data_IF_155195677771
#
_entry.id   IF_155195677771
#
_cell.length_a   1.000
_cell.length_b   1.000
_cell.length_c   1.000
_cell.angle_alpha   90.00
_cell.angle_beta   90.00
_cell.angle_gamma   90.00
#
_symmetry.space_group_name_H-M   'P 1'
#
loop_
_entity.id
_entity.type
_entity.pdbx_description
1 polymer ?
#
# COMPACT_ATOMS: atom_id res chain seq x y z
N UNK A 1 -5.22 62.24 -12.45
CA UNK A 1 -6.18 61.93 -13.02
C UNK A 1 -6.32 60.23 -12.23
N UNK A 2 -7.24 60.06 -11.43
CA UNK A 2 -7.88 58.32 -10.68
C UNK A 2 -8.52 57.96 -11.39
N UNK A 3 -8.74 57.30 -12.84
CA UNK A 3 -9.70 56.72 -13.80
C UNK A 3 -10.21 55.40 -11.95
N UNK A 4 -11.43 55.81 -11.03
CA UNK A 4 -12.30 54.80 -10.78
C UNK A 4 -12.85 53.80 -11.48
N UNK A 5 -12.42 52.98 -12.56
CA UNK A 5 -12.71 51.85 -13.06
C UNK A 5 -13.57 50.67 -12.04
N UNK A 6 -14.95 51.27 -11.33
CA UNK A 6 -15.87 50.13 -10.80
C UNK A 6 -16.29 48.98 -11.72
N UNK A 7 -15.48 47.66 -11.19
CA UNK A 7 -16.20 46.94 -12.11
C UNK A 7 -17.47 46.28 -11.49
N UNK A 8 -17.97 46.41 -12.65
CA UNK A 8 -19.70 46.59 -12.75
C UNK A 8 -20.44 44.89 -12.64
N UNK A 9 -19.18 43.58 -12.63
CA UNK A 9 -20.25 42.37 -12.26
C UNK A 9 -19.09 41.20 -11.63
N UNK A 10 -18.91 40.67 -11.16
CA UNK A 10 -18.07 39.65 -10.67
C UNK A 10 -18.61 38.33 -11.38
N UNK A 11 -17.79 37.47 -11.55
CA UNK A 11 -18.14 36.25 -12.37
C UNK A 11 -17.86 34.98 -11.93
N UNK A 12 -18.51 34.04 -10.96
CA UNK A 12 -18.15 32.87 -10.48
C UNK A 12 -18.22 31.57 -10.98
N UNK A 13 -16.77 30.99 -10.98
CA UNK A 13 -17.01 29.24 -11.13
C UNK A 13 -16.84 28.10 -10.57
N UNK A 14 -17.94 28.04 -9.63
CA UNK A 14 -17.40 27.12 -8.61
C UNK A 14 -18.70 26.22 -8.21
N UNK A 15 -18.62 24.97 -8.09
CA UNK A 15 -19.99 24.28 -7.65
C UNK A 15 -19.95 24.83 -5.94
N UNK A 16 -21.27 25.07 -5.89
CA UNK A 16 -22.17 25.42 -4.56
C UNK A 16 -21.02 25.45 -3.25
N UNK A 17 -20.89 25.74 -2.58
CA UNK A 17 -21.08 26.27 -0.84
C UNK A 17 -20.56 27.45 -0.37
N UNK A 18 -21.81 28.40 -0.24
CA UNK A 18 -21.92 29.73 0.53
C UNK A 18 -21.56 31.01 -0.47
N UNK A 19 -22.35 30.81 -1.42
CA UNK A 19 -22.01 32.45 -2.43
C UNK A 19 -24.05 32.73 -2.00
N UNK A 20 -24.82 32.43 -1.46
CA UNK A 20 -26.33 32.46 -1.23
C UNK A 20 -26.31 33.92 -1.07
N UNK A 21 -25.93 34.68 -0.59
CA UNK A 21 -26.14 36.54 0.21
C UNK A 21 -26.20 37.57 -0.98
N UNK A 22 -24.99 37.05 -1.86
CA UNK A 22 -24.58 38.05 -3.24
C UNK A 22 -24.99 37.86 -4.22
N UNK A 23 -25.19 36.22 -4.31
CA UNK A 23 -26.52 35.75 -6.14
C UNK A 23 -27.57 36.63 -6.05
N UNK A 24 -28.21 36.56 -4.73
CA UNK A 24 -29.72 37.11 -4.38
C UNK A 24 -29.84 39.02 -4.42
N UNK A 25 -28.29 39.75 -4.50
CA UNK A 25 -28.31 40.87 -5.03
C UNK A 25 -28.24 41.46 -6.48
N UNK A 26 -28.11 40.37 -7.47
CA UNK A 26 -27.85 40.50 -8.51
C UNK A 26 -26.31 40.45 -8.86
N UNK A 27 -25.40 41.16 -8.03
CA UNK A 27 -24.21 41.75 -8.48
C UNK A 27 -23.08 40.59 -8.75
N UNK A 28 -23.65 39.10 -8.85
CA UNK A 28 -22.99 37.54 -9.30
C UNK A 28 -23.26 37.23 -10.25
N UNK A 29 -22.85 37.10 -11.29
CA UNK A 29 -23.52 36.01 -12.38
C UNK A 29 -22.48 34.48 -12.14
N UNK A 30 -23.04 33.30 -11.73
CA UNK A 30 -22.62 32.29 -11.90
C UNK A 30 -22.99 31.70 -13.30
N UNK A 31 -21.81 30.84 -13.72
CA UNK A 31 -21.72 30.53 -15.53
C UNK A 31 -21.49 29.04 -15.02
N UNK A 32 -21.99 28.20 -15.57
CA UNK A 32 -21.15 26.76 -15.39
C UNK A 32 -20.70 26.44 -16.91
N UNK A 33 -20.54 27.42 -17.09
CA UNK A 33 -19.58 26.84 -19.20
C UNK A 33 -19.17 28.52 -19.63
N UNK A 34 -18.27 28.40 -20.03
CA UNK A 34 -17.55 29.36 -21.04
C UNK A 34 -18.69 29.76 -22.01
N UNK A 35 -18.86 28.78 -22.92
CA UNK A 35 -19.58 28.73 -23.95
C UNK A 35 -20.86 28.69 -23.59
N UNK A 36 -21.44 29.41 -22.58
CA UNK A 36 -23.05 28.99 -22.72
C UNK A 36 -23.58 30.64 -23.30
N UNK A 37 -24.61 30.37 -23.84
CA UNK A 37 -25.09 31.11 -24.60
C UNK A 37 -25.66 32.80 -23.53
N UNK A 38 -26.06 32.12 -22.42
CA UNK A 38 -26.03 33.01 -21.49
C UNK A 38 -24.95 33.64 -20.70
N UNK A 39 -23.77 33.38 -20.65
CA UNK A 39 -22.66 33.84 -20.59
C UNK A 39 -22.19 34.95 -21.53
N UNK A 40 -22.13 34.36 -23.14
CA UNK A 40 -21.75 35.21 -23.78
C UNK A 40 -22.64 36.74 -24.53
N UNK A 41 -23.85 36.22 -23.75
CA UNK A 41 -24.65 37.22 -23.89
C UNK A 41 -25.00 38.54 -22.74
N UNK A 42 -24.07 37.97 -21.70
CA UNK A 42 -24.37 39.06 -20.32
C UNK A 42 -23.01 39.42 -20.03
N UNK A 43 -21.79 39.27 -20.57
CA UNK A 43 -20.33 39.43 -20.67
C UNK A 43 -20.54 40.84 -20.78
N UNK A 44 -19.73 41.72 -20.04
CA UNK A 44 -19.45 42.69 -19.94
C UNK A 44 -18.17 43.32 -19.07
N UNK A 45 -17.33 43.84 -19.85
CA UNK A 45 -16.20 44.16 -19.28
C UNK A 45 -16.06 45.48 -18.65
N UNK A 46 -15.35 46.33 -17.72
CA UNK A 46 -14.85 45.35 -16.83
C UNK A 46 -15.38 44.34 -15.58
N UNK A 47 -14.73 43.12 -15.78
CA UNK A 47 -15.64 42.38 -15.11
C UNK A 47 -14.55 41.16 -14.08
N UNK A 48 -14.63 40.81 -13.35
CA UNK A 48 -13.70 40.21 -11.94
C UNK A 48 -14.02 38.22 -12.17
N UNK A 49 -13.44 37.46 -12.76
CA UNK A 49 -13.55 35.98 -12.77
C UNK A 49 -12.96 35.52 -12.23
N UNK A 50 -13.64 34.42 -11.69
CA UNK A 50 -12.84 33.20 -10.89
C UNK A 50 -13.46 32.18 -11.73
N UNK A 51 -11.81 31.68 -11.78
CA UNK A 51 -11.22 30.61 -12.39
C UNK A 51 -10.90 29.59 -11.72
N UNK A 52 -11.18 28.02 -11.71
CA UNK A 52 -10.75 26.96 -10.85
C UNK A 52 -9.24 26.48 -11.95
N UNK A 53 -8.59 26.30 -11.18
CA UNK A 53 -7.11 25.61 -11.58
C UNK A 53 -5.94 26.51 -11.55
N UNK A 54 -4.96 25.66 -10.19
CA UNK A 54 -3.60 26.96 -10.07
C UNK A 54 -2.76 26.56 -11.00
N UNK A 55 -2.82 25.53 -11.88
CA UNK A 55 -1.60 25.50 -12.60
C UNK A 55 -1.69 26.25 -14.29
N UNK A 56 -2.97 26.63 -14.18
CA UNK A 56 -2.82 27.95 -15.77
C UNK A 56 -2.76 27.02 -16.98
N UNK A 57 -2.61 25.60 -16.90
CA UNK A 57 -2.60 24.33 -18.15
C UNK A 57 -3.45 23.88 -18.46
N UNK A 58 -4.27 24.42 -17.98
CA UNK A 58 -6.56 23.47 -17.73
C UNK A 58 -7.48 24.16 -17.46
N UNK A 59 -8.73 23.74 -18.34
CA UNK A 59 -9.72 24.76 -17.62
C UNK A 59 -9.81 26.17 -18.72
N UNK A 60 -11.19 26.87 -18.46
CA UNK A 60 -11.50 28.06 -18.48
C UNK A 60 -10.29 28.84 -18.44
N UNK A 61 -9.10 29.02 -17.79
CA UNK A 61 -8.87 29.96 -17.35
C UNK A 61 -7.41 30.06 -18.35
N UNK A 62 -7.55 29.04 -19.60
CA UNK A 62 -6.64 29.50 -20.88
C UNK A 62 -7.08 30.27 -21.33
N UNK A 63 -8.28 30.17 -21.78
CA UNK A 63 -8.94 30.34 -22.79
C UNK A 63 -8.89 32.46 -22.22
N UNK A 64 -9.58 32.53 -21.11
CA UNK A 64 -9.32 33.70 -20.50
C UNK A 64 -8.08 34.55 -20.68
N UNK A 65 -6.95 33.82 -20.36
CA UNK A 65 -5.34 34.35 -20.51
C UNK A 65 -5.08 34.71 -21.89
N UNK A 66 -5.51 33.80 -22.83
CA UNK A 66 -5.30 34.28 -24.53
C UNK A 66 -5.64 35.44 -24.93
N UNK A 67 -6.75 35.79 -24.05
CA UNK A 67 -7.82 37.13 -24.50
C UNK A 67 -6.94 38.28 -24.15
N UNK A 68 -6.50 37.66 -22.43
CA UNK A 68 -6.13 39.05 -21.60
C UNK A 68 -5.23 39.59 -21.51
N UNK A 69 -4.37 38.14 -22.14
CA UNK A 69 -2.87 38.50 -21.58
C UNK A 69 -1.81 40.05 -22.25
N UNK A 70 -2.62 40.02 -23.52
CA UNK A 70 -1.76 41.16 -24.03
C UNK A 70 -2.45 42.81 -23.81
N UNK A 71 -3.65 42.76 -22.91
CA UNK A 71 -4.17 43.88 -21.99
C UNK A 71 -3.26 44.56 -21.30
N UNK A 72 -3.30 45.67 -20.98
CA UNK A 72 -1.78 46.39 -20.28
C UNK A 72 -3.32 46.63 -18.74
N UNK A 73 -4.34 46.44 -19.11
CA UNK A 73 -5.50 47.24 -18.39
C UNK A 73 -6.18 46.16 -17.14
N UNK A 74 -5.62 44.86 -17.81
CA UNK A 74 -6.02 43.10 -16.83
C UNK A 74 -5.46 43.11 -16.17
N UNK A 75 -5.24 42.37 -14.70
CA UNK A 75 -5.09 42.11 -14.10
C UNK A 75 -4.93 40.65 -13.70
N UNK A 76 -4.09 39.83 -13.14
CA UNK A 76 -3.80 38.48 -12.79
C UNK A 76 -3.59 37.91 -11.68
N UNK A 77 -4.40 37.55 -10.53
CA UNK A 77 -3.92 37.61 -9.16
C UNK A 77 -4.24 35.47 -8.98
N UNK A 78 -2.94 35.30 -8.73
CA UNK A 78 -2.58 33.98 -8.59
C UNK A 78 -1.82 33.44 -7.27
N UNK A 79 -1.74 32.40 -6.57
CA UNK A 79 -1.41 31.87 -5.52
C UNK A 79 0.21 31.73 -5.68
N UNK A 80 0.85 32.66 -4.88
CA UNK A 80 2.58 32.11 -4.48
C UNK A 80 2.74 30.99 -4.71
N UNK A 81 3.56 30.13 -5.79
CA UNK A 81 3.84 29.13 -5.20
C UNK A 81 5.41 28.94 -5.87
N UNK A 82 6.25 28.67 -6.31
CA UNK A 82 7.77 27.92 -6.83
C UNK A 82 7.61 27.80 -8.52
N UNK A 83 6.58 27.90 -8.87
CA UNK A 83 6.25 27.60 -10.55
C UNK A 83 5.59 28.44 -11.22
N UNK A 84 5.12 29.55 -10.42
CA UNK A 84 4.06 30.36 -11.25
C UNK A 84 4.80 30.69 -12.95
N UNK A 85 6.53 31.35 -12.37
CA UNK A 85 6.87 31.76 -14.35
C UNK A 85 6.80 30.81 -15.48
N UNK A 86 7.21 29.19 -14.90
CA UNK A 86 7.10 28.20 -15.54
C UNK A 86 5.50 28.24 -16.02
N UNK A 87 4.54 28.35 -15.49
CA UNK A 87 3.00 28.06 -15.67
C UNK A 87 2.53 29.11 -16.43
N UNK A 88 3.36 30.58 -16.47
CA UNK A 88 3.19 31.97 -17.14
C UNK A 88 3.73 31.92 -18.78
N UNK A 89 4.93 30.84 -18.89
CA UNK A 89 5.70 30.78 -20.25
C UNK A 89 4.52 30.71 -21.37
N UNK A 90 3.60 29.77 -21.70
CA UNK A 90 2.81 30.10 -23.00
C UNK A 90 2.04 31.01 -23.12
N UNK A 91 2.01 31.93 -22.48
CA UNK A 91 1.45 33.19 -22.24
C UNK A 91 1.70 34.56 -22.75
N UNK A 92 3.48 34.57 -23.03
CA UNK A 92 4.92 35.56 -23.05
C UNK A 92 4.52 35.89 -24.82
N UNK A 93 4.71 36.91 -25.25
CA UNK A 93 4.98 38.20 -24.53
C UNK A 93 3.35 38.60 -23.62
N UNK A 94 3.22 38.78 -22.40
CA UNK A 94 2.35 39.48 -21.59
C UNK A 94 2.59 40.78 -21.23
N UNK A 95 1.29 41.60 -21.24
CA UNK A 95 1.55 43.05 -20.97
C UNK A 95 0.06 43.25 -19.66
N UNK A 96 -0.50 42.30 -19.60
CA UNK A 96 -1.19 42.33 -18.26
C UNK A 96 -0.34 42.42 -16.80
N UNK A 97 -0.53 42.43 -15.86
CA UNK A 97 -0.60 42.96 -14.70
C UNK A 97 -0.38 41.35 -14.02
N UNK A 98 0.44 41.14 -13.26
CA UNK A 98 0.10 39.45 -12.66
C UNK A 98 0.41 39.84 -11.04
N UNK A 99 -0.45 39.99 -10.30
CA UNK A 99 -0.10 39.79 -8.56
C UNK A 99 -0.33 38.55 -8.13
N UNK A 100 0.68 38.23 -6.81
CA UNK A 100 1.33 37.05 -6.77
C UNK A 100 0.66 37.40 -4.71
N UNK A 101 -0.16 36.15 -4.46
CA UNK A 101 -0.77 36.56 -3.28
C UNK A 101 -0.51 35.58 -2.41
N UNK A 102 -0.55 35.40 -1.12
CA UNK A 102 0.08 33.83 -0.19
C UNK A 102 -1.52 33.68 0.18
N UNK A 103 -2.36 32.65 0.06
CA UNK A 103 -3.46 32.24 0.58
C UNK A 103 -3.53 31.32 1.23
N UNK A 104 -2.30 30.61 1.28
CA UNK A 104 -2.24 28.75 2.32
C UNK A 104 -2.38 29.51 3.71
N UNK A 105 -3.85 28.96 3.58
CA UNK A 105 -4.09 28.37 5.89
C UNK A 105 -3.74 27.01 5.90
N UNK A 106 -2.15 27.52 6.13
CA UNK A 106 -1.20 25.79 6.53
C UNK A 106 -0.93 26.29 7.72
N UNK A 107 -0.31 24.95 8.51
CA UNK A 107 0.54 25.32 9.75
C UNK A 107 2.03 25.47 9.33
N UNK A 108 2.36 26.85 9.99
CA UNK A 108 3.40 27.73 9.94
C UNK A 108 4.30 26.88 11.12
N UNK A 109 5.70 26.42 10.15
CA UNK A 109 6.67 26.09 11.08
C UNK A 109 6.84 26.40 12.44
N UNK A 110 6.83 27.67 12.89
CA UNK A 110 6.46 28.13 14.48
C UNK A 110 5.59 27.59 14.88
N UNK A 111 4.14 26.67 14.39
CA UNK A 111 2.92 26.01 15.12
C UNK A 111 3.49 24.83 15.06
N UNK A 112 4.12 24.47 14.18
CA UNK A 112 4.50 23.06 13.73
C UNK A 112 5.17 22.24 15.00
N UNK A 113 6.47 23.36 15.29
CA UNK A 113 7.30 22.85 16.49
C UNK A 113 6.60 22.48 17.66
N UNK A 114 5.82 23.12 18.01
CA UNK A 114 5.05 23.21 19.67
C UNK A 114 4.27 22.18 19.27
N UNK A 115 3.74 21.36 18.58
CA UNK A 115 2.85 20.40 18.26
C UNK A 115 3.67 19.30 18.20
N UNK A 116 5.11 19.00 17.92
CA UNK A 116 5.66 18.10 17.82
C UNK A 116 6.33 18.04 19.56
N UNK A 117 6.76 18.59 19.98
CA UNK A 117 6.78 19.10 21.21
C UNK A 117 5.54 18.13 22.36
N UNK A 118 4.34 18.57 22.63
CA UNK A 118 3.35 17.88 22.52
C UNK A 118 3.13 16.67 21.88
N UNK A 119 3.43 16.22 21.02
CA UNK A 119 2.78 14.42 20.12
C UNK A 119 4.25 13.60 20.51
N UNK A 120 5.30 14.29 20.58
CA UNK A 120 6.60 13.28 21.23
C UNK A 120 6.62 12.35 20.07
N UNK A 121 6.14 12.09 18.86
CA UNK A 121 6.76 11.04 18.09
C UNK A 121 7.72 10.12 17.72
N UNK A 122 7.82 8.79 17.89
CA UNK A 122 9.20 8.07 17.20
C UNK A 122 9.75 8.54 16.43
N UNK A 123 9.20 8.38 15.01
CA UNK A 123 9.73 9.16 13.85
C UNK A 123 9.35 10.15 13.11
N UNK A 124 10.33 11.01 12.83
CA UNK A 124 9.23 12.23 12.25
C UNK A 124 9.61 12.55 10.02
N UNK A 125 9.01 12.36 9.38
CA UNK A 125 9.37 12.61 8.14
C UNK A 125 9.51 13.51 7.59
N UNK A 126 9.66 14.73 7.50
CA UNK A 126 9.62 16.26 7.08
C UNK A 126 10.89 16.35 5.44
N UNK A 127 9.77 17.08 4.99
CA UNK A 127 10.40 17.72 3.35
C UNK A 127 12.50 18.15 3.77
N UNK A 128 13.07 17.74 2.83
CA UNK A 128 14.36 18.15 2.88
C UNK A 128 14.91 19.56 3.20
N UNK A 129 14.04 20.70 2.29
CA UNK A 129 14.10 21.80 2.79
C UNK A 129 13.94 22.18 4.25
N UNK A 130 13.02 21.47 4.52
CA UNK A 130 12.46 22.21 6.14
C UNK A 130 13.14 20.92 7.12
N UNK A 131 14.42 20.35 6.88
CA UNK A 131 15.38 19.37 7.71
C UNK A 131 16.24 20.31 8.44
N UNK A 132 17.01 21.99 8.03
CA UNK A 132 17.94 22.49 8.78
C UNK A 132 16.92 22.67 10.06
N UNK A 133 15.97 23.09 9.85
CA UNK A 133 14.89 24.00 10.93
C UNK A 133 14.67 22.97 12.02
N UNK A 134 14.20 21.68 11.56
CA UNK A 134 14.32 20.64 13.10
C UNK A 134 14.85 20.01 13.65
N UNK A 135 16.54 20.16 12.60
CA UNK A 135 17.29 19.19 13.19
C UNK A 135 18.28 20.50 14.22
N UNK A 136 18.15 21.84 13.96
CA UNK A 136 18.84 22.73 14.99
C UNK A 136 17.87 22.63 16.02
N UNK A 137 16.58 22.00 16.44
CA UNK A 137 15.64 21.77 17.65
C UNK A 137 16.29 20.39 18.68
N UNK A 138 17.56 19.43 18.00
CA UNK A 138 17.55 18.43 18.96
C UNK A 138 16.71 17.66 19.08
N UNK A 139 15.52 17.42 18.51
CA UNK A 139 14.28 16.33 19.27
C UNK A 139 14.60 15.33 19.29
N UNK A 140 14.74 14.81 20.44
CA UNK A 140 14.11 13.52 21.01
C UNK A 140 13.93 12.47 20.06
N UNK A 141 13.57 12.31 18.84
CA UNK A 141 12.91 11.58 17.99
C UNK A 141 13.67 11.45 16.59
N UNK A 142 13.83 10.28 15.97
CA UNK A 142 14.38 10.18 14.24
C UNK A 142 13.31 11.07 13.62
N UNK A 143 14.48 12.09 13.78
CA UNK A 143 13.89 12.49 11.86
C UNK A 143 14.42 12.34 10.74
N UNK A 144 13.87 11.53 9.72
CA UNK A 144 13.97 11.72 8.22
C UNK A 144 13.82 12.44 7.47
N UNK A 145 14.44 12.76 6.28
CA UNK A 145 14.08 13.71 5.66
C UNK A 145 14.01 12.88 4.30
N UNK A 146 12.05 13.64 3.52
CA UNK A 146 11.92 12.88 1.87
C UNK A 146 12.57 14.01 1.31
N UNK A 147 13.44 13.73 -0.28
CA UNK A 147 13.56 14.17 -0.93
C UNK A 147 12.61 13.50 -2.32
N UNK A 148 12.38 13.97 -3.62
CA UNK A 148 11.69 13.49 -4.75
C UNK A 148 12.70 12.20 -5.08
N UNK A 149 11.81 11.20 -5.24
CA UNK A 149 12.02 9.68 -6.22
C UNK A 149 12.99 9.09 -5.46
N UNK A 150 13.15 9.41 -3.78
CA UNK A 150 13.39 8.36 -2.49
C UNK A 150 12.73 7.92 -1.83
N UNK A 151 12.89 6.21 -1.69
CA UNK A 151 11.90 5.65 -1.20
C UNK A 151 12.39 5.67 0.13
N UNK A 152 11.56 5.87 1.44
CA UNK A 152 12.52 6.15 3.12
C UNK A 152 11.75 5.03 3.76
N UNK A 153 12.66 4.10 3.99
CA UNK A 153 12.01 3.15 4.83
C UNK A 153 11.84 3.36 6.61
N UNK A 154 10.83 2.87 6.31
CA UNK A 154 10.24 3.51 7.98
C UNK A 154 10.62 2.14 8.94
N UNK A 155 11.53 2.39 9.76
CA UNK A 155 11.69 1.36 10.85
C UNK A 155 10.34 0.55 10.87
N UNK A 156 10.37 -0.88 10.92
CA UNK A 156 10.08 -1.29 11.68
C UNK A 156 9.67 -1.29 12.84
N UNK A 157 8.53 -0.98 14.05
CA UNK A 157 8.55 -0.62 15.08
C UNK A 157 8.61 -1.94 16.16
N UNK A 158 8.15 -3.27 15.77
CA UNK A 158 8.59 -4.31 16.29
C UNK A 158 8.80 -5.35 15.61
N UNK A 159 10.10 -6.27 15.99
CA UNK A 159 10.74 -7.28 15.71
C UNK A 159 10.09 -7.82 15.64
N UNK A 160 8.77 -8.12 16.07
CA UNK A 160 7.84 -9.43 16.09
C UNK A 160 6.42 -9.09 15.95
N UNK A 161 6.16 -9.72 14.84
CA UNK A 161 4.59 -9.41 14.42
C UNK A 161 3.78 -10.38 15.64
N UNK A 162 3.09 -9.03 16.32
CA UNK A 162 1.84 -9.21 17.18
C UNK A 162 0.82 -10.52 16.53
N UNK A 163 0.48 -11.40 16.71
CA UNK A 163 -0.42 -12.44 16.47
C UNK A 163 -1.99 -13.03 17.18
N UNK A 164 -2.89 -12.39 16.70
CA UNK A 164 -3.67 -13.32 17.63
C UNK A 164 -4.31 -14.49 17.02
N UNK A 165 -4.24 -15.40 18.37
CA UNK A 165 -4.61 -16.76 17.96
C UNK A 165 -6.00 -16.84 18.45
N UNK A 166 -6.72 -17.67 18.03
CA UNK A 166 -8.17 -18.20 18.27
C UNK A 166 -8.41 -18.54 19.23
N UNK A 167 -9.10 -18.34 20.12
CA UNK A 167 -9.17 -19.09 21.27
C UNK A 167 -9.33 -20.86 21.59
N UNK A 168 -9.95 -21.14 20.67
CA UNK A 168 -9.83 -22.46 20.41
C UNK A 168 -8.82 -23.59 20.12
N UNK A 169 -7.16 -22.64 19.36
CA UNK A 169 -6.33 -22.86 18.94
C UNK A 169 -5.45 -22.92 20.25
N UNK A 170 -5.83 -21.69 21.26
CA UNK A 170 -4.86 -21.59 21.90
C UNK A 170 -5.39 -22.72 23.45
N UNK A 171 -5.84 -23.64 23.70
CA UNK A 171 -6.10 -24.60 24.20
C UNK A 171 -4.55 -25.95 23.92
N UNK A 172 -5.18 -25.97 22.75
CA UNK A 172 -4.26 -26.99 21.80
C UNK A 172 -2.46 -26.87 22.45
N UNK A 173 -2.13 -25.44 22.79
CA UNK A 173 -1.06 -24.97 22.71
C UNK A 173 -0.66 -25.48 24.15
N UNK A 174 -1.05 -25.20 24.88
CA UNK A 174 -1.53 -25.63 26.58
C UNK A 174 -0.97 -27.09 26.85
N UNK A 175 -0.80 -28.21 26.06
CA UNK A 175 -0.62 -29.88 25.96
C UNK A 175 0.11 -29.47 25.55
N UNK A 176 0.90 -29.38 24.56
CA UNK A 176 2.33 -29.65 23.96
C UNK A 176 3.78 -28.82 24.13
N UNK A 177 3.44 -28.05 25.15
CA UNK A 177 4.86 -27.14 25.79
C UNK A 177 5.83 -28.03 25.69
N UNK A 178 7.20 -27.90 25.06
CA UNK A 178 8.75 -28.09 25.56
C UNK A 178 9.37 -27.17 25.46
N UNK A 179 10.16 -27.23 27.02
CA UNK A 179 10.95 -26.39 26.94
C UNK A 179 12.91 -26.74 26.43
N UNK A 180 13.00 -25.97 25.76
CA UNK A 180 14.35 -25.82 24.52
C UNK A 180 14.93 -24.61 24.96
N UNK A 181 16.00 -24.60 25.29
CA UNK A 181 17.07 -23.29 25.37
C UNK A 181 16.28 -22.47 26.58
N UNK A 182 15.47 -22.77 27.67
CA UNK A 182 15.07 -21.99 29.01
C UNK A 182 13.75 -21.43 28.25
N UNK A 183 13.45 -21.52 27.14
CA UNK A 183 11.41 -20.79 26.27
C UNK A 183 11.17 -22.49 26.41
N UNK A 184 9.71 -21.90 26.11
CA UNK A 184 8.65 -22.71 26.15
C UNK A 184 8.37 -22.78 24.88
N UNK A 185 8.87 -23.73 23.61
CA UNK A 185 7.94 -23.96 22.80
C UNK A 185 6.88 -24.74 22.48
N UNK A 186 5.94 -24.04 21.81
CA UNK A 186 4.85 -25.42 21.58
C UNK A 186 4.43 -25.42 19.95
N UNK A 187 3.89 -26.40 19.30
CA UNK A 187 3.39 -26.66 18.04
C UNK A 187 2.02 -26.13 17.94
N UNK A 188 2.18 -25.01 16.97
CA UNK A 188 0.69 -24.20 16.45
C UNK A 188 0.61 -24.81 14.63
N UNK A 189 -0.46 -25.51 14.56
CA UNK A 189 -0.64 -25.65 13.15
C UNK A 189 -1.90 -25.08 12.67
N UNK A 190 -2.33 -24.25 11.83
CA UNK A 190 -3.40 -23.47 11.81
C UNK A 190 -3.17 -22.53 10.33
N UNK A 191 -3.85 -21.97 9.88
CA UNK A 191 -3.92 -21.07 8.43
C UNK A 191 -4.33 -19.33 9.39
N UNK A 192 -2.81 -18.75 8.84
CA UNK A 192 -2.55 -18.08 9.18
C UNK A 192 -3.19 -16.54 8.13
N UNK A 193 -4.09 -15.85 8.31
CA UNK A 193 -5.00 -15.13 7.87
C UNK A 193 -4.27 -12.76 8.04
N UNK A 194 -4.63 -12.25 7.26
CA UNK A 194 -4.79 -11.12 7.76
C UNK A 194 -5.82 -10.07 7.42
N UNK A 195 -6.00 -10.02 8.19
CA UNK A 195 -7.77 -9.08 8.34
C UNK A 195 -7.53 -7.96 9.45
N UNK A 196 -7.62 -6.42 9.21
CA UNK A 196 -7.55 -5.25 9.20
C UNK A 196 -6.56 -4.91 9.86
N UNK A 197 -5.08 -5.29 8.66
CA UNK A 197 -3.47 -5.06 9.43
C UNK A 197 -3.21 -6.06 10.71
N UNK A 198 -3.98 -6.45 10.93
CA UNK A 198 -3.18 -7.67 11.90
C UNK A 198 -3.52 -9.30 11.75
N UNK A 199 -2.54 -9.93 12.01
CA UNK A 199 -2.25 -11.45 11.61
C UNK A 199 -2.56 -12.44 11.90
N UNK A 200 -3.86 -13.35 12.04
CA UNK A 200 -4.89 -14.52 13.11
C UNK A 200 -4.17 -15.30 12.63
N UNK A 201 -4.38 -16.45 13.17
CA UNK A 201 -3.88 -17.63 13.41
C UNK A 201 -5.56 -18.42 13.90
N UNK A 202 -5.95 -19.20 12.82
CA UNK A 202 -7.39 -19.83 13.00
C UNK A 202 -6.87 -21.52 12.56
N UNK A 203 -7.81 -22.16 13.37
CA UNK A 203 -7.74 -23.91 12.75
C UNK A 203 -8.35 -23.79 11.28
N UNK A 204 -7.60 -25.40 11.05
CA UNK A 204 -8.12 -25.10 9.58
C UNK A 204 -9.25 -25.92 9.68
N UNK A 205 -10.53 -25.62 9.79
CA UNK A 205 -12.02 -25.71 9.98
C UNK A 205 -11.89 -26.87 8.05
N UNK A 206 -12.23 -28.08 8.46
CA UNK A 206 -12.19 -29.53 7.33
C UNK A 206 -13.40 -29.30 6.18
N UNK A 207 -14.13 -28.09 6.29
CA UNK A 207 -15.16 -27.47 5.85
C UNK A 207 -15.23 -26.81 4.41
N UNK A 208 -14.14 -25.60 4.56
CA UNK A 208 -13.77 -24.54 3.96
C UNK A 208 -12.98 -24.98 2.59
N UNK A 209 -13.83 -26.36 1.63
CA UNK A 209 -13.14 -25.65 0.15
C UNK A 209 -13.24 -24.84 -0.52
N UNK A 210 -12.50 -24.03 -0.57
CA UNK A 210 -12.10 -22.83 -1.17
C UNK A 210 -11.50 -23.74 -2.61
N UNK A 211 -11.98 -23.65 -3.64
CA UNK A 211 -11.96 -24.21 -4.59
C UNK A 211 -10.17 -24.01 -5.20
N UNK A 212 -9.72 -23.16 -4.82
CA UNK A 212 -8.00 -22.23 -5.36
C UNK A 212 -7.05 -23.26 -4.53
N UNK A 213 -6.60 -24.14 -4.79
CA UNK A 213 -5.43 -25.13 -4.98
C UNK A 213 -4.13 -24.04 -4.76
N UNK A 214 -3.97 -23.75 -3.38
CA UNK A 214 -3.44 -23.06 -3.21
C UNK A 214 -1.88 -23.55 -2.83
N UNK A 215 -0.68 -23.53 -3.65
CA UNK A 215 0.53 -24.59 -3.13
C UNK A 215 1.29 -24.35 -1.71
N UNK A 216 0.75 -25.73 -1.32
CA UNK A 216 1.17 -25.91 0.77
C UNK A 216 2.54 -25.64 0.16
N UNK A 217 3.63 -25.20 1.20
CA UNK A 217 4.59 -25.54 1.06
C UNK A 217 4.82 -26.00 2.71
N UNK A 218 5.65 -27.19 2.53
CA UNK A 218 5.93 -27.94 3.09
C UNK A 218 7.54 -27.88 3.82
N UNK A 219 7.97 -27.69 4.74
CA UNK A 219 9.08 -27.71 5.32
C UNK A 219 9.66 -28.68 6.06
N UNK A 220 10.22 -29.78 5.95
CA UNK A 220 10.76 -30.90 6.84
C UNK A 220 11.58 -32.01 5.97
N UNK A 221 12.12 -32.44 6.90
CA UNK A 221 12.82 -34.07 6.82
C UNK A 221 12.07 -35.19 6.36
N UNK A 222 11.75 -35.60 5.63
CA UNK A 222 11.05 -36.93 5.64
C UNK A 222 12.13 -38.24 6.63
N UNK A 223 11.61 -38.81 7.77
CA UNK A 223 12.46 -39.98 8.49
C UNK A 223 11.55 -40.84 7.75
N UNK A 224 12.90 -41.89 7.37
CA UNK A 224 12.61 -42.77 6.71
C UNK A 224 11.55 -44.22 7.26
N UNK A 225 11.34 -44.41 8.44
CA UNK A 225 11.34 -45.09 9.36
C UNK A 225 9.93 -45.12 9.52
N UNK A 226 9.52 -43.61 10.51
CA UNK A 226 8.42 -42.97 10.29
C UNK A 226 7.57 -43.30 9.25
N UNK A 227 8.16 -42.69 8.14
CA UNK A 227 7.41 -43.05 6.77
C UNK A 227 6.84 -44.16 6.77
N UNK A 228 7.54 -45.39 6.77
CA UNK A 228 7.31 -46.75 6.12
C UNK A 228 6.66 -47.40 7.41
N UNK A 229 6.24 -47.10 8.56
CA UNK A 229 5.67 -47.54 9.72
C UNK A 229 3.90 -46.74 9.23
N UNK A 230 3.82 -45.54 8.69
CA UNK A 230 2.61 -44.52 8.29
C UNK A 230 2.04 -45.68 7.40
N UNK A 231 2.86 -45.95 6.14
CA UNK A 231 2.54 -46.51 5.11
C UNK A 231 1.92 -47.84 4.88
N UNK A 232 2.49 -48.57 6.52
CA UNK A 232 2.05 -49.96 6.95
C UNK A 232 0.44 -49.96 7.21
N UNK A 233 0.87 -48.87 8.41
CA UNK A 233 -0.71 -48.64 9.18
C UNK A 233 -1.39 -48.30 7.79
N UNK A 234 -1.73 -47.66 6.66
CA UNK A 234 -2.75 -47.43 5.86
C UNK A 234 -2.92 -48.64 4.58
N UNK A 235 -2.01 -49.54 5.43
CA UNK A 235 -2.46 -51.80 4.48
C UNK A 235 -1.89 -51.29 2.92
N UNK A 236 -0.20 -50.48 3.04
CA UNK A 236 0.07 -50.12 1.71
C UNK A 236 1.78 -51.33 1.91
N UNK A 237 1.57 -52.33 1.10
CA UNK A 237 2.86 -53.17 1.11
C UNK A 237 3.98 -52.53 -0.06
N UNK A 238 4.75 -52.38 1.31
CA UNK A 238 5.66 -51.27 1.15
C UNK A 238 7.63 -52.04 1.13
N UNK A 239 8.18 -52.22 -0.08
CA UNK A 239 9.66 -52.27 0.09
C UNK A 239 10.58 -51.18 -0.27
N UNK A 240 11.58 -50.92 0.72
CA UNK A 240 12.53 -49.75 0.82
C UNK A 240 13.61 -50.29 0.03
N UNK A 241 14.39 -49.30 -0.81
CA UNK A 241 15.86 -49.65 -1.20
C UNK A 241 16.76 -48.60 -1.22
N UNK A 242 18.08 -48.64 -0.48
CA UNK A 242 19.18 -47.87 -0.46
C UNK A 242 19.70 -47.72 -2.38
N UNK A 243 19.28 -46.94 -2.61
CA UNK A 243 20.40 -46.85 -3.93
C UNK A 243 21.48 -45.86 -3.43
N UNK A 244 23.01 -46.15 -3.96
CA UNK A 244 23.85 -45.07 -4.37
C UNK A 244 23.45 -45.05 -5.72
N UNK A 245 23.71 -43.56 -6.09
CA UNK A 245 23.81 -43.15 -7.45
C UNK A 245 25.16 -43.37 -7.99
N UNK A 246 25.16 -43.54 -9.38
CA UNK A 246 25.99 -43.88 -10.14
C UNK A 246 27.29 -43.00 -10.06
N UNK A 247 26.94 -41.90 -9.67
CA UNK A 247 27.55 -40.64 -9.54
C UNK A 247 27.60 -40.23 -7.94
N UNK A 248 28.19 -40.66 -7.21
CA UNK A 248 29.50 -40.07 -6.35
C UNK A 248 28.94 -39.33 -5.22
N UNK A 249 27.55 -38.73 -4.65
CA UNK A 249 27.38 -37.47 -3.77
C UNK A 249 26.10 -37.38 -3.10
N UNK A 250 24.96 -38.48 -3.81
CA UNK A 250 23.63 -38.26 -2.86
C UNK A 250 23.49 -39.74 -2.54
N UNK A 251 22.46 -40.03 -1.12
CA UNK A 251 21.94 -41.04 -0.69
C UNK A 251 20.26 -40.90 -1.45
N UNK A 252 20.11 -41.86 -2.31
CA UNK A 252 18.96 -41.87 -2.25
C UNK A 252 17.93 -43.14 -2.06
N UNK A 253 16.77 -42.28 -0.93
CA UNK A 253 16.50 -43.73 -0.24
C UNK A 253 15.10 -43.81 -1.55
N UNK A 254 15.14 -45.03 -2.20
CA UNK A 254 13.13 -45.54 -2.81
C UNK A 254 12.67 -46.32 -1.64
N UNK A 255 11.62 -46.17 -2.53
CA UNK A 255 10.50 -46.47 -1.39
C UNK A 255 9.74 -46.96 -2.61
N UNK A 256 9.24 -48.90 -2.80
CA UNK A 256 8.32 -48.99 -3.94
C UNK A 256 6.87 -49.33 -2.89
N UNK A 257 5.81 -49.19 -3.54
CA UNK A 257 4.44 -49.61 -3.27
C UNK A 257 4.03 -50.48 -4.05
N UNK A 258 3.59 -51.82 -3.67
CA UNK A 258 2.98 -52.79 -4.78
C UNK A 258 1.49 -53.01 -4.94
N UNK A 259 1.12 -52.59 -3.89
CA UNK A 259 -0.53 -52.44 -3.21
C UNK A 259 -1.14 -51.58 -2.43
N UNK A 260 -2.03 -50.88 -2.78
CA UNK A 260 -2.88 -51.15 -3.79
C UNK A 260 -2.68 -50.76 -5.55
N UNK A 261 -1.85 -50.13 -5.41
CA UNK A 261 -1.39 -49.95 -6.80
C UNK A 261 -0.18 -49.73 -6.53
N UNK A 262 0.68 -49.49 -7.75
CA UNK A 262 1.97 -49.28 -7.95
C UNK A 262 2.79 -47.91 -7.36
N UNK A 263 3.36 -47.75 -6.88
CA UNK A 263 3.83 -45.97 -6.49
C UNK A 263 5.30 -46.31 -6.07
N UNK A 264 6.17 -44.94 -6.61
CA UNK A 264 7.56 -45.15 -5.90
C UNK A 264 7.77 -43.50 -5.67
N UNK A 265 8.05 -43.48 -4.18
CA UNK A 265 8.42 -42.16 -3.84
C UNK A 265 10.17 -42.04 -3.59
N UNK A 266 10.60 -41.52 -4.24
CA UNK A 266 12.48 -41.32 -4.15
C UNK A 266 12.45 -39.85 -3.26
N UNK A 267 13.45 -40.18 -2.56
CA UNK A 267 13.65 -39.29 -0.49
C UNK A 267 15.03 -38.98 -1.61
N UNK A 268 15.11 -37.55 -1.51
CA UNK A 268 17.27 -37.19 -1.89
C UNK A 268 17.27 -35.98 -0.75
N UNK A 269 17.90 -35.64 -0.37
CA UNK A 269 18.60 -34.63 0.65
C UNK A 269 17.50 -33.49 0.86
N UNK A 270 17.17 -33.09 -0.30
CA UNK A 270 16.84 -31.58 -0.61
C UNK A 270 14.99 -31.65 -1.02
N UNK A 271 14.94 -32.74 -1.93
CA UNK A 271 13.11 -32.96 -2.36
C UNK A 271 12.85 -34.90 -2.33
N UNK A 272 11.77 -34.70 -1.89
CA UNK A 272 10.61 -36.18 -2.10
C UNK A 272 10.08 -36.03 -3.28
N UNK A 273 9.92 -37.25 -4.08
CA UNK A 273 9.38 -36.79 -5.31
C UNK A 273 8.49 -38.32 -5.42
N UNK A 274 7.15 -38.17 -5.53
CA UNK A 274 5.96 -39.34 -5.45
C UNK A 274 5.71 -39.52 -6.78
N UNK A 275 5.58 -40.60 -7.40
CA UNK A 275 5.35 -40.91 -8.51
C UNK A 275 3.83 -41.88 -8.65
N UNK A 276 2.81 -41.71 -8.95
CA UNK A 276 1.91 -42.66 -8.91
C UNK A 276 0.45 -42.46 -10.09
N UNK A 277 0.62 -43.59 -10.50
CA UNK A 277 -0.53 -43.46 -11.83
C UNK A 277 -2.09 -43.77 -11.22
N UNK A 278 -2.60 -43.36 -9.90
CA UNK A 278 -4.09 -42.92 -8.94
C UNK A 278 -4.01 -42.18 -8.34
N UNK A 279 -4.94 -41.56 -8.69
CA UNK A 279 -5.66 -40.26 -7.74
C UNK A 279 -5.79 -40.86 -6.06
N UNK A 280 -6.41 -41.93 -5.93
CA UNK A 280 -6.41 -42.31 -4.58
C UNK A 280 -5.15 -42.79 -3.94
N UNK A 281 -4.34 -43.52 -4.35
CA UNK A 281 -3.29 -43.63 -3.97
C UNK A 281 -2.95 -42.40 -3.58
N UNK A 282 -2.16 -41.38 -4.50
CA UNK A 282 -1.76 -40.71 -4.31
C UNK A 282 -1.89 -39.60 -3.03
N UNK A 283 -3.45 -39.52 -2.80
CA UNK A 283 -3.49 -39.21 -1.93
C UNK A 283 -3.07 -39.42 -0.44
N UNK A 284 -3.75 -40.85 -0.02
CA UNK A 284 -3.18 -41.75 0.87
C UNK A 284 -1.31 -41.11 1.33
N UNK A 285 -0.54 -41.66 -0.02
CA UNK A 285 1.13 -41.71 0.27
C UNK A 285 1.31 -39.63 0.13
N UNK A 286 0.66 -39.09 -0.21
CA UNK A 286 0.57 -37.11 0.23
C UNK A 286 0.58 -36.99 1.77
N UNK A 287 -0.49 -37.97 1.88
CA UNK A 287 -1.34 -38.06 3.69
C UNK A 287 -0.43 -39.07 4.80
N UNK A 288 -0.04 -39.68 4.29
CA UNK A 288 1.28 -40.28 4.88
C UNK A 288 2.90 -39.49 5.06
N UNK A 289 2.91 -39.09 4.00
CA UNK A 289 4.39 -37.65 4.04
C UNK A 289 4.01 -36.86 4.87
N UNK A 290 2.73 -36.39 4.89
CA UNK A 290 2.53 -34.94 5.58
C UNK A 290 2.62 -35.56 7.09
N UNK A 291 2.52 -36.91 7.84
CA UNK A 291 2.22 -36.78 8.62
C UNK A 291 3.76 -37.94 9.50
N UNK A 292 4.26 -37.79 8.78
CA UNK A 292 6.00 -37.93 9.05
C UNK A 292 6.82 -37.13 8.81
N UNK A 293 6.55 -35.57 8.38
CA UNK A 293 7.62 -34.88 7.82
C UNK A 293 8.36 -33.87 9.57
N UNK A 294 9.44 -34.42 9.92
CA UNK A 294 10.09 -33.70 11.00
C UNK A 294 10.35 -32.27 10.25
N UNK A 295 9.89 -31.41 11.24
CA UNK A 295 9.71 -29.39 10.41
C UNK A 295 11.40 -29.96 11.86
N UNK A 296 12.24 -28.39 11.20
CA UNK A 296 13.07 -27.91 11.62
C UNK A 296 12.96 -27.36 12.91
#
# INVERSE_FOLDING_TARGET
MAVQSTARKILFWATTIHAYSAVKREKLFVSPAIHSSKFLTSWQEPCIVFCPHWSLRLGPVVHLLQRWCADPNSLLIIEERADIKLALLPFEPMSMKVLQCSFISGIKLKKAIPLLKILQPKHVLVPESLRPHISCWNPKFSVHSLSENETVVVPKLKTFADMDIAMDMASELLIDTKMIQGKNIARLKGELLIEQGKYRCVLRNKQVLSSQVRPLLFLGRVDLDSLLMALKKMGMKVAAQHAQSTDGSENVSLIFISEPNEALIEITSTQTTISVGDETTASLVSEAVRSTLVCF
#
